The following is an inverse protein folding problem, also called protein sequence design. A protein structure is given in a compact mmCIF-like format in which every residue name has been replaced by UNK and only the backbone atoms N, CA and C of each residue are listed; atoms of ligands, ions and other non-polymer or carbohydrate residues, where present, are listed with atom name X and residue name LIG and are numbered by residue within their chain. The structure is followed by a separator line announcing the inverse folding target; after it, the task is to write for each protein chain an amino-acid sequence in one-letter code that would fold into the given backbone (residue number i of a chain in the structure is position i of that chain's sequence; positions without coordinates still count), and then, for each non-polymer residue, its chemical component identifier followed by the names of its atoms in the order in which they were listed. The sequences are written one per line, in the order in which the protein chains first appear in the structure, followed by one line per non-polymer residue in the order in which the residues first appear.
data_IF_175656820285
#
_entry.id   IF_175656820285
#
_cell.length_a   1.000
_cell.length_b   1.000
_cell.length_c   1.000
_cell.angle_alpha   90.00
_cell.angle_beta   90.00
_cell.angle_gamma   90.00
#
_symmetry.space_group_name_H-M   'P 1'
#
loop_
_entity.id
_entity.type
_entity.pdbx_description
1 polymer ?
#
# COMPACT_ATOMS: atom_id res chain seq x y z
N UNK A 1 16.31 4.03 -1.24
CA UNK A 1 16.58 5.65 -0.81
C UNK A 1 15.22 6.77 -1.50
N UNK A 2 14.75 6.58 0.20
CA UNK A 2 13.61 7.22 0.16
C UNK A 2 13.18 8.30 1.70
N UNK A 3 13.08 9.58 1.79
CA UNK A 3 13.18 10.31 2.96
C UNK A 3 12.21 9.78 3.94
N UNK A 4 12.03 8.54 4.26
CA UNK A 4 11.65 7.97 5.66
C UNK A 4 12.54 7.29 6.43
N UNK A 5 13.85 7.22 5.88
CA UNK A 5 14.90 6.78 6.98
C UNK A 5 16.08 7.88 7.05
N UNK A 6 15.78 8.83 6.84
CA UNK A 6 16.43 10.43 7.15
C UNK A 6 15.95 11.72 7.41
N UNK A 7 15.86 12.27 9.10
CA UNK A 7 15.47 13.26 9.31
C UNK A 7 15.99 14.24 8.32
N UNK A 8 15.01 14.89 7.11
CA UNK A 8 15.53 15.54 5.71
C UNK A 8 15.99 16.98 6.29
N UNK A 9 15.39 17.43 7.50
CA UNK A 9 14.96 18.82 8.17
C UNK A 9 15.66 18.70 10.08
N UNK A 10 15.89 17.46 9.97
CA UNK A 10 16.79 17.28 11.58
C UNK A 10 15.82 16.73 12.62
N UNK A 11 15.92 16.47 13.60
CA UNK A 11 15.50 15.41 14.63
C UNK A 11 14.13 16.64 15.52
N UNK A 12 14.76 17.69 15.63
CA UNK A 12 14.07 18.73 16.25
C UNK A 12 12.63 19.35 15.40
N UNK A 13 12.40 18.71 13.88
CA UNK A 13 11.82 19.42 12.68
C UNK A 13 10.86 18.18 12.19
N UNK A 14 10.45 17.13 12.68
CA UNK A 14 9.92 16.14 11.91
C UNK A 14 8.23 16.15 11.60
N UNK A 15 8.16 17.39 12.58
CA UNK A 15 6.69 18.03 12.62
C UNK A 15 6.70 18.77 10.90
N UNK A 16 7.86 20.03 10.68
CA UNK A 16 7.81 20.42 9.36
C UNK A 16 8.19 19.38 8.53
N UNK A 17 8.80 18.23 8.35
CA UNK A 17 8.98 17.71 7.82
C UNK A 17 7.70 17.21 7.06
N UNK A 18 7.00 16.22 8.54
CA UNK A 18 5.42 16.29 7.81
C UNK A 18 4.55 16.97 7.57
N UNK A 19 4.74 18.04 7.74
CA UNK A 19 3.85 19.32 6.86
C UNK A 19 4.53 19.43 5.10
N UNK A 20 5.99 19.27 5.12
CA UNK A 20 6.22 19.48 3.88
C UNK A 20 5.99 18.52 3.16
N UNK A 21 5.67 17.25 3.28
CA UNK A 21 5.40 15.92 2.67
C UNK A 21 4.08 15.82 2.91
N UNK A 22 3.18 16.25 4.11
CA UNK A 22 2.08 16.42 3.26
C UNK A 22 1.53 17.34 2.52
N UNK A 23 2.35 18.79 2.20
CA UNK A 23 2.13 19.25 1.23
C UNK A 23 2.35 19.03 -0.35
N UNK A 24 3.77 18.37 -0.25
CA UNK A 24 3.84 17.86 -1.41
C UNK A 24 2.66 16.90 -1.88
N UNK A 25 2.24 15.70 -1.21
CA UNK A 25 1.47 14.63 -1.37
C UNK A 25 -0.33 15.46 -2.29
N UNK A 26 -0.37 16.41 -1.17
CA UNK A 26 -1.56 17.05 -1.84
C UNK A 26 -1.30 17.84 -3.05
N UNK A 27 -0.19 18.59 -3.51
CA UNK A 27 0.08 18.84 -4.53
C UNK A 27 -0.03 18.15 -5.88
N UNK A 28 1.29 16.81 -5.56
CA UNK A 28 1.22 15.84 -6.43
C UNK A 28 -0.02 15.04 -6.65
N UNK A 29 -0.81 14.81 -5.84
CA UNK A 29 -1.43 13.43 -6.13
C UNK A 29 -2.79 13.93 -5.63
N UNK A 30 -3.78 14.71 -4.73
CA UNK A 30 -4.77 15.11 -4.16
C UNK A 30 -5.26 16.01 -5.58
N UNK A 31 -4.62 17.38 -5.55
CA UNK A 31 -4.87 18.38 -6.48
C UNK A 31 -5.15 18.30 -8.08
N UNK A 32 -3.97 17.14 -8.73
CA UNK A 32 -4.86 16.92 -9.81
C UNK A 32 -5.73 15.82 -10.09
N UNK A 33 -6.04 14.94 -9.08
CA UNK A 33 -7.40 14.15 -8.77
C UNK A 33 -8.71 15.09 -8.70
N UNK A 34 -8.45 16.00 -8.06
CA UNK A 34 -9.45 16.95 -7.93
C UNK A 34 -9.86 17.85 -9.03
N UNK A 35 -8.62 18.31 -9.68
CA UNK A 35 -9.31 18.71 -10.91
C UNK A 35 -9.64 17.95 -12.28
N UNK A 36 -8.85 17.13 -12.08
CA UNK A 36 -9.91 15.71 -13.25
C UNK A 36 -11.24 15.02 -12.71
N UNK A 37 -11.62 15.14 -11.39
CA UNK A 37 -12.97 15.46 -11.25
C UNK A 37 -13.61 15.99 -11.19
N UNK A 38 -13.48 17.51 -11.11
CA UNK A 38 -14.24 18.81 -11.51
C UNK A 38 -13.81 19.14 -12.83
N UNK A 39 -12.99 18.81 -13.59
CA UNK A 39 -12.98 19.08 -15.13
C UNK A 39 -14.00 17.88 -15.24
N UNK A 40 -14.10 16.97 -14.85
CA UNK A 40 -14.29 15.23 -15.83
C UNK A 40 -16.06 15.79 -15.20
N UNK A 41 -16.51 16.28 -14.66
CA UNK A 41 -18.22 16.72 -14.21
C UNK A 41 -19.17 17.03 -15.18
N UNK A 42 -18.66 18.12 -16.24
CA UNK A 42 -19.61 18.34 -17.17
C UNK A 42 -19.20 17.25 -18.16
N UNK A 43 -17.82 16.99 -18.65
CA UNK A 43 -17.57 15.99 -19.92
C UNK A 43 -18.49 14.70 -19.18
N UNK A 44 -18.75 14.14 -18.07
CA UNK A 44 -19.82 13.46 -17.77
C UNK A 44 -21.10 13.43 -17.99
N UNK A 45 -21.77 14.79 -17.83
CA UNK A 45 -22.67 15.08 -17.94
C UNK A 45 -23.34 15.28 -19.56
N UNK A 46 -22.24 15.91 -20.38
CA UNK A 46 -22.31 15.75 -21.49
C UNK A 46 -22.46 14.31 -22.23
N UNK A 47 -22.05 12.92 -21.37
CA UNK A 47 -21.75 11.90 -22.67
C UNK A 47 -22.67 11.01 -21.48
N UNK A 48 -23.68 10.96 -20.66
CA UNK A 48 -24.91 10.61 -20.83
C UNK A 48 -25.64 9.38 -20.82
N UNK A 49 -25.28 9.34 -22.16
CA UNK A 49 -26.61 8.32 -23.00
C UNK A 49 -25.35 7.50 -23.77
N UNK A 50 -24.41 6.88 -24.04
CA UNK A 50 -23.89 6.30 -24.80
C UNK A 50 -23.03 5.11 -24.23
N UNK A 51 -23.27 3.23 -23.76
CA UNK A 51 -23.03 2.72 -23.48
C UNK A 51 -21.81 2.27 -23.96
N UNK A 52 -20.94 2.51 -24.44
CA UNK A 52 -19.25 2.10 -24.40
C UNK A 52 -18.27 2.37 -23.52
N UNK A 53 -18.76 2.39 -22.75
CA UNK A 53 -17.46 2.76 -21.44
C UNK A 53 -17.02 1.75 -20.39
N UNK A 54 -17.52 0.55 -20.36
CA UNK A 54 -17.96 -0.58 -19.99
C UNK A 54 -16.73 -1.29 -20.27
N UNK A 55 -16.02 -1.04 -21.33
CA UNK A 55 -15.04 -2.27 -22.26
C UNK A 55 -13.85 -1.89 -21.86
N UNK A 56 -13.36 0.01 -21.70
CA UNK A 56 -12.71 0.12 -21.46
C UNK A 56 -11.90 0.19 -19.38
N UNK A 57 -13.00 0.85 -18.92
CA UNK A 57 -13.15 0.66 -17.39
C UNK A 57 -12.91 -1.08 -17.12
N UNK A 58 -13.44 -1.79 -17.27
CA UNK A 58 -12.55 -3.21 -17.17
C UNK A 58 -11.36 -3.57 -17.63
N UNK A 59 -11.10 -2.96 -18.35
CA UNK A 59 -9.49 -3.15 -18.84
C UNK A 59 -8.23 -2.57 -18.04
N UNK A 60 -8.95 -1.13 -17.51
CA UNK A 60 -7.86 -0.47 -16.57
C UNK A 60 -8.41 -1.23 -15.19
N UNK A 61 -9.43 -1.67 -14.89
CA UNK A 61 -9.59 -2.42 -13.50
C UNK A 61 -8.43 -3.86 -13.46
N UNK A 62 -8.61 -4.15 -14.71
CA UNK A 62 -7.55 -5.67 -15.45
C UNK A 62 -6.37 -4.97 -15.00
N UNK A 63 -6.01 -4.29 -15.51
CA UNK A 63 -4.77 -3.76 -15.46
C UNK A 63 -3.78 -3.52 -13.92
N UNK A 64 -5.23 -2.87 -13.38
CA UNK A 64 -4.66 -2.22 -12.05
C UNK A 64 -4.32 -3.31 -11.25
N UNK A 65 -5.42 -4.20 -11.11
CA UNK A 65 -5.52 -5.46 -10.31
C UNK A 65 -4.26 -6.51 -10.49
N UNK A 66 -3.93 -6.33 -11.71
CA UNK A 66 -2.78 -7.56 -12.30
C UNK A 66 -1.38 -6.56 -11.41
N UNK A 67 -1.15 -5.22 -11.91
CA UNK A 67 -0.05 -4.15 -11.17
C UNK A 67 -0.28 -4.60 -9.70
N UNK A 68 -1.29 -4.46 -9.22
CA UNK A 68 -1.09 -5.47 -7.30
C UNK A 68 -0.79 -6.64 -7.37
N UNK A 69 -1.05 -7.22 -8.16
CA UNK A 69 -0.97 -8.60 -7.45
C UNK A 69 0.66 -8.81 -7.90
N UNK A 70 1.19 -8.28 -9.10
CA UNK A 70 2.50 -8.46 -9.43
C UNK A 70 3.50 -7.73 -8.17
N UNK A 71 3.14 -6.53 -7.52
CA UNK A 71 4.34 -6.05 -6.81
C UNK A 71 3.74 -6.77 -5.23
N UNK A 72 1.87 -7.73 -5.13
CA UNK A 72 2.09 -8.35 -4.06
C UNK A 72 2.89 -9.52 -3.90
N UNK A 73 3.40 -10.36 -4.84
CA UNK A 73 4.27 -11.37 -5.16
C UNK A 73 5.81 -11.01 -4.97
N UNK A 74 6.18 -9.94 -5.46
CA UNK A 74 7.63 -9.11 -5.45
C UNK A 74 7.97 -8.93 -3.71
N UNK A 75 7.02 -8.43 -3.11
CA UNK A 75 6.86 -8.41 -1.71
C UNK A 75 6.72 -9.79 -0.72
N UNK A 76 6.25 -10.90 -1.07
CA UNK A 76 6.28 -11.77 -0.70
C UNK A 76 7.53 -12.45 -0.63
N UNK A 77 8.02 -12.30 -1.95
CA UNK A 77 9.56 -12.66 -2.42
C UNK A 77 10.57 -11.97 -1.77
N UNK A 78 10.56 -10.91 -2.00
CA UNK A 78 11.81 -9.95 -0.84
C UNK A 78 11.73 -9.89 0.29
N UNK A 79 10.28 -10.39 0.96
CA UNK A 79 10.13 -10.64 2.37
C UNK A 79 10.10 -11.72 3.00
N UNK A 80 10.34 -12.69 1.97
CA UNK A 80 10.93 -14.12 3.09
C UNK A 80 12.29 -14.54 2.46
N UNK A 81 12.37 -13.73 1.44
CA UNK A 81 14.33 -13.89 0.80
C UNK A 81 14.55 -12.56 1.08
N UNK A 82 14.92 -12.81 2.14
CA UNK A 82 15.92 -11.29 2.71
C UNK A 82 17.15 -11.14 2.79
N UNK A 83 18.31 -10.24 2.73
CA UNK A 83 19.54 -10.19 2.82
C UNK A 83 20.27 -10.84 3.14
N UNK A 84 19.93 -11.75 4.56
CA UNK A 84 20.19 -12.29 5.46
C UNK A 84 20.24 -13.99 4.74
N UNK A 85 19.05 -14.31 4.18
CA UNK A 85 18.51 -15.80 3.88
C UNK A 85 17.19 -15.59 3.85
N UNK A 86 16.54 -16.88 3.87
CA UNK A 86 15.43 -17.13 3.98
C UNK A 86 14.99 -16.97 5.54
N UNK A 87 13.86 -16.17 5.95
CA UNK A 87 12.81 -15.86 7.55
C UNK A 87 11.89 -16.44 7.48
N UNK A 88 11.87 -17.87 7.91
CA UNK A 88 10.77 -18.39 8.23
C UNK A 88 9.73 -17.93 8.87
N UNK A 89 9.31 -16.76 9.36
CA UNK A 89 8.74 -15.90 10.34
C UNK A 89 8.28 -15.46 9.44
N UNK A 90 8.70 -14.51 8.60
CA UNK A 90 7.93 -13.75 7.58
C UNK A 90 7.26 -14.33 7.05
N UNK A 91 7.63 -15.68 6.52
CA UNK A 91 6.97 -16.84 5.83
C UNK A 91 5.09 -17.05 6.67
N UNK A 92 5.29 -17.14 8.05
CA UNK A 92 4.58 -17.99 8.85
C UNK A 92 3.50 -16.52 8.85
N UNK A 93 3.53 -15.17 9.17
CA UNK A 93 3.16 -14.20 8.69
C UNK A 93 1.75 -13.89 8.04
N UNK A 94 3.13 -14.15 6.73
CA UNK A 94 2.64 -13.76 5.19
C UNK A 94 1.54 -15.07 5.02
N UNK A 95 1.70 -16.16 5.29
CA UNK A 95 0.35 -17.53 5.38
C UNK A 95 -0.47 -17.13 6.40
N UNK A 96 -0.43 -17.26 7.40
CA UNK A 96 -1.29 -16.56 8.64
C UNK A 96 -2.28 -15.69 7.99
N UNK A 97 -2.17 -14.49 7.56
CA UNK A 97 -2.68 -13.72 7.37
C UNK A 97 -3.50 -13.61 5.72
N UNK A 98 -2.81 -14.18 4.92
CA UNK A 98 -3.45 -15.05 3.61
C UNK A 98 -4.51 -15.76 4.02
N UNK A 99 -4.26 -16.80 4.72
CA UNK A 99 -5.34 -18.08 5.53
C UNK A 99 -6.70 -17.01 6.13
N UNK A 100 -6.13 -16.05 7.03
CA UNK A 100 -6.96 -15.16 7.69
C UNK A 100 -8.13 -14.47 6.79
N UNK A 101 -7.33 -14.05 5.36
CA UNK A 101 -8.42 -12.96 4.34
C UNK A 101 -8.99 -14.25 3.74
N UNK A 102 -8.58 -15.22 3.27
CA UNK A 102 -9.12 -16.02 2.44
C UNK A 102 -10.20 -17.35 3.25
N UNK A 103 -9.93 -17.71 4.02
CA UNK A 103 -10.80 -18.70 4.66
C UNK A 103 -11.32 -18.12 5.74
N UNK A 104 -11.05 -17.04 6.12
CA UNK A 104 -12.01 -16.50 7.45
C UNK A 104 -12.79 -15.60 7.27
N UNK A 105 -12.82 -14.78 5.75
CA UNK A 105 -13.49 -13.33 5.37
C UNK A 105 -13.20 -11.98 6.22
N UNK A 106 -12.03 -11.77 7.38
CA UNK A 106 -11.94 -11.04 8.35
C UNK A 106 -11.86 -10.26 7.61
N UNK A 107 -12.60 -8.80 8.42
CA UNK A 107 -12.67 -7.42 7.99
C UNK A 107 -10.66 -6.91 7.86
N UNK A 108 -10.46 -6.74 6.47
CA UNK A 108 -9.36 -6.22 6.38
C UNK A 108 -8.60 -5.10 7.30
N UNK A 109 -9.14 -4.39 8.23
CA UNK A 109 -8.61 -4.04 9.31
C UNK A 109 -8.46 -4.32 10.51
N UNK A 110 -8.89 -5.56 10.38
CA UNK A 110 -9.02 -6.29 11.77
C UNK A 110 -7.62 -7.70 11.34
N UNK A 111 -7.31 -7.82 10.05
CA UNK A 111 -6.06 -8.89 9.36
C UNK A 111 -4.88 -8.06 9.80
N UNK A 112 -5.28 -6.87 9.25
CA UNK A 112 -4.07 -6.13 8.95
C UNK A 112 -3.29 -5.39 10.51
N UNK A 113 -4.49 -5.13 11.42
CA UNK A 113 -3.80 -4.89 12.88
C UNK A 113 -2.95 -6.05 13.77
N UNK A 114 -3.89 -7.41 13.74
CA UNK A 114 -3.18 -8.21 13.99
C UNK A 114 -2.01 -9.06 13.27
N UNK A 115 -1.42 -8.69 11.95
CA UNK A 115 -0.42 -9.07 11.57
C UNK A 115 0.75 -8.08 11.95
N UNK A 116 0.32 -6.35 11.79
CA UNK A 116 1.21 -5.93 12.55
C UNK A 116 1.47 -5.79 14.11
N UNK A 117 0.38 -6.80 15.18
CA UNK A 117 0.96 -6.90 16.12
C UNK A 117 1.65 -8.25 16.41
N UNK A 118 1.22 -9.15 15.83
CA UNK A 118 2.47 -10.21 15.76
C UNK A 118 3.86 -9.76 15.07
N UNK A 119 3.86 -9.52 13.96
CA UNK A 119 5.19 -8.87 13.83
C UNK A 119 5.55 -7.94 15.04
N UNK A 120 5.22 -7.12 15.48
CA UNK A 120 5.22 -6.34 16.50
C UNK A 120 6.40 -7.23 17.86
N UNK A 121 5.20 -8.26 18.26
CA UNK A 121 5.74 -9.22 19.62
C UNK A 121 6.76 -10.49 19.30
N UNK A 122 6.93 -10.58 17.70
CA UNK A 122 8.18 -11.15 17.32
C UNK A 122 9.59 -10.30 17.01
N UNK A 123 9.52 -9.10 16.72
CA UNK A 123 10.67 -8.40 16.49
C UNK A 123 10.82 -7.83 18.06
N UNK A 124 10.17 -7.45 18.87
CA UNK A 124 10.11 -7.42 20.38
C UNK A 124 11.07 -8.74 21.64
N UNK A 125 10.72 -9.69 20.83
CA UNK A 125 10.87 -10.93 20.86
C UNK A 125 12.53 -11.72 20.75
N UNK A 126 12.60 -10.47 20.22
CA UNK A 126 14.25 -10.91 19.40
C UNK A 126 14.97 -11.48 18.48
N UNK A 127 13.41 -12.39 18.33
CA UNK A 127 13.71 -13.78 16.88
C UNK A 127 14.25 -13.12 15.78
N UNK A 128 13.84 -12.16 15.43
CA UNK A 128 14.32 -11.37 13.75
C UNK A 128 15.35 -10.16 14.36
N UNK A 129 16.26 -10.61 15.44
CA UNK A 129 18.08 -10.04 15.40
C UNK A 129 19.19 -10.82 15.13
N UNK A 130 19.01 -12.04 15.04
CA UNK A 130 20.06 -12.61 14.27
C UNK A 130 20.38 -12.12 12.77
N UNK A 131 20.68 -11.24 12.55
CA UNK A 131 21.19 -10.70 11.18
C UNK A 131 21.60 -9.36 11.20
#
# INVERSE_FOLDING_TARGET
VGGYTKAVLGVDDVLLGGIAAACLVTWFTFLPSFIFILTGGPFIETTHNKVGFTAPLTAITAAVVGVILNLALFFIWHSVWGPSGFDPWSAAIALGAAGLLFRYKWKLTWVLAAAAAVGLIVHMAGLSGAG
#
